data_IF_010776654742
#
_entry.id   IF_010776654742
#
_cell.length_a   1.000
_cell.length_b   1.000
_cell.length_c   1.000
_cell.angle_alpha   90.00
_cell.angle_beta   90.00
_cell.angle_gamma   90.00
#
_symmetry.space_group_name_H-M   'P 1'
#
loop_
_entity.id
_entity.type
_entity.pdbx_description
1 polymer ?
#
# COMPACT_ATOMS: atom_id res chain seq x y z
N UNK A 1 -14.86 -17.31 -2.22
CA UNK A 1 -13.58 -17.78 -2.16
C UNK A 1 -12.93 -18.68 -1.09
N UNK A 2 -11.91 -19.60 -1.26
CA UNK A 2 -11.80 -20.39 0.14
C UNK A 2 -11.16 -20.04 1.05
N UNK A 3 -10.79 -20.56 2.10
CA UNK A 3 -10.11 -19.55 3.49
C UNK A 3 -8.72 -20.09 3.39
N UNK A 4 -8.09 -20.67 2.28
CA UNK A 4 -6.57 -20.62 1.88
C UNK A 4 -6.47 -19.50 1.43
N UNK A 5 -6.90 -19.25 0.49
CA UNK A 5 -6.79 -17.79 -0.70
C UNK A 5 -7.15 -16.84 -0.08
N UNK A 6 -7.61 -16.38 1.07
CA UNK A 6 -8.34 -15.37 1.85
C UNK A 6 -7.07 -15.34 2.46
N UNK A 7 -6.35 -16.30 3.54
CA UNK A 7 -5.25 -16.07 4.22
C UNK A 7 -3.95 -15.11 3.56
N UNK A 8 -3.99 -16.13 2.55
CA UNK A 8 -2.33 -15.86 1.48
C UNK A 8 -2.61 -14.29 1.37
N UNK A 9 -3.98 -13.46 0.68
CA UNK A 9 -4.16 -12.40 0.18
C UNK A 9 -4.28 -11.17 1.53
N UNK A 10 -4.49 -11.91 2.69
CA UNK A 10 -4.24 -11.44 4.00
C UNK A 10 -2.77 -11.25 4.47
N UNK A 11 -1.87 -12.07 4.27
CA UNK A 11 -0.56 -11.86 4.37
C UNK A 11 -0.04 -10.74 3.16
N UNK A 12 -0.28 -11.21 2.25
CA UNK A 12 0.46 -10.34 1.62
C UNK A 12 0.13 -8.88 1.19
N UNK A 13 -1.09 -8.87 2.04
CA UNK A 13 -0.92 -7.05 2.42
C UNK A 13 -0.34 -6.88 3.65
N UNK A 14 -0.30 -7.47 4.59
CA UNK A 14 0.78 -7.47 5.31
C UNK A 14 2.14 -6.92 5.03
N UNK A 15 2.65 -7.62 3.88
CA UNK A 15 3.89 -7.67 3.76
C UNK A 15 3.90 -6.30 3.10
N UNK A 16 2.81 -6.18 1.84
CA UNK A 16 2.97 -4.67 1.41
C UNK A 16 3.15 -3.67 2.36
N UNK A 17 2.55 -3.92 3.39
CA UNK A 17 2.32 -2.79 4.64
C UNK A 17 3.70 -2.32 5.35
N UNK A 18 4.32 -3.74 5.56
CA UNK A 18 5.81 -3.38 6.17
C UNK A 18 7.02 -3.64 4.89
N UNK A 19 6.66 -3.51 3.69
CA UNK A 19 7.52 -3.20 2.69
C UNK A 19 7.75 -1.50 2.66
N UNK A 20 6.27 -0.75 2.78
CA UNK A 20 6.39 0.49 3.23
C UNK A 20 6.82 1.34 4.35
N UNK A 21 6.93 0.14 5.20
CA UNK A 21 7.04 0.79 6.94
C UNK A 21 8.72 0.54 6.52
N UNK A 22 9.24 -0.03 5.69
CA UNK A 22 10.94 -0.27 6.22
C UNK A 22 11.58 0.68 5.12
N UNK A 23 10.81 1.09 3.92
CA UNK A 23 10.71 1.93 3.19
C UNK A 23 11.35 1.52 1.82
N UNK A 24 11.05 0.03 1.76
CA UNK A 24 11.21 -0.94 0.52
C UNK A 24 10.21 -0.22 -0.72
N UNK A 25 8.92 0.37 -0.11
CA UNK A 25 8.07 1.00 -1.17
C UNK A 25 7.63 1.94 -0.33
N UNK A 26 7.46 2.92 -1.39
CA UNK A 26 7.37 4.59 -0.86
C UNK A 26 5.82 4.71 -1.22
N UNK A 27 4.81 5.15 -0.26
CA UNK A 27 3.60 5.70 0.20
C UNK A 27 2.78 5.22 -0.87
N UNK A 28 3.03 5.88 -2.51
CA UNK A 28 1.52 5.82 -3.22
C UNK A 28 1.85 4.26 -3.89
N UNK A 29 3.06 3.62 -3.80
CA UNK A 29 2.79 2.40 -4.62
C UNK A 29 2.23 1.47 -3.64
N UNK A 30 2.60 1.41 -2.16
CA UNK A 30 2.11 0.89 -1.38
C UNK A 30 0.13 0.69 -1.23
N UNK A 31 0.14 2.25 -1.08
CA UNK A 31 -1.29 2.34 -1.52
C UNK A 31 -2.02 1.54 -2.11
N UNK A 32 -1.66 1.46 -3.49
CA UNK A 32 -1.80 0.83 -4.74
C UNK A 32 -1.63 -0.72 -5.03
N UNK A 33 -0.64 -0.97 -3.69
CA UNK A 33 -0.68 -2.66 -3.57
C UNK A 33 -1.98 -2.67 -2.79
N UNK A 34 -2.31 -2.01 -2.23
CA UNK A 34 -3.10 -2.67 -0.98
C UNK A 34 -4.20 -2.09 -1.31
N UNK A 35 -4.73 -1.03 -2.22
CA UNK A 35 -5.89 -1.06 -2.47
C UNK A 35 -6.38 -2.11 -3.52
N UNK A 36 -5.88 -2.68 -4.22
CA UNK A 36 -5.76 -3.41 -5.31
C UNK A 36 -6.01 -5.17 -4.35
N UNK A 37 -5.51 -5.09 -3.39
CA UNK A 37 -5.63 -6.79 -2.48
C UNK A 37 -7.16 -6.32 -1.64
N UNK A 38 -7.64 -5.70 -1.61
CA UNK A 38 -8.86 -4.89 -0.70
C UNK A 38 -9.93 -6.23 -0.39
N UNK A 39 -10.45 -5.91 -2.07
CA UNK A 39 -11.62 -7.33 -2.52
C UNK A 39 -11.41 -8.75 -2.31
N UNK A 40 -10.22 -9.03 -1.95
CA UNK A 40 -9.46 -10.57 -2.23
C UNK A 40 -9.30 -10.67 -1.02
N UNK A 41 -9.73 -10.49 -0.12
CA UNK A 41 -10.20 -11.23 1.67
C UNK A 41 -11.56 -9.91 2.44
N UNK A 42 -11.75 -10.28 3.65
CA UNK A 42 -12.22 -9.78 4.61
C UNK A 42 -12.08 -8.11 4.90
N UNK A 43 -11.30 -7.21 3.60
CA UNK A 43 -10.98 -6.05 4.12
C UNK A 43 -11.41 -5.10 3.16
N UNK A 44 -12.67 -4.84 2.35
CA UNK A 44 -13.17 -4.24 1.79
C UNK A 44 -13.86 -3.16 1.93
N UNK A 45 -14.36 -3.36 3.40
CA UNK A 45 -14.81 -2.42 4.23
C UNK A 45 -14.19 -1.80 4.75
N UNK A 46 -12.66 -2.08 5.09
CA UNK A 46 -11.73 -1.90 6.36
C UNK A 46 -11.55 -0.34 5.97
N UNK A 47 -11.16 0.40 7.11
CA UNK A 47 -11.26 1.91 6.74
C UNK A 47 -9.73 1.90 6.30
N UNK A 48 -8.63 1.36 6.81
CA UNK A 48 -7.37 1.84 6.50
C UNK A 48 -7.20 1.51 4.74
N UNK A 49 -7.74 0.33 4.18
CA UNK A 49 -7.65 0.22 3.34
C UNK A 49 -8.78 0.91 2.15
N UNK A 50 -9.80 1.78 2.61
CA UNK A 50 -10.21 2.47 1.72
C UNK A 50 -9.84 4.06 2.06
N UNK A 51 -8.99 4.11 2.96
CA UNK A 51 -7.96 5.47 2.50
C UNK A 51 -6.75 4.87 1.85
N UNK A 52 -6.47 3.66 2.03
CA UNK A 52 -5.45 3.77 0.87
C UNK A 52 -5.98 3.43 -0.69
N UNK A 53 -7.19 2.91 -1.00
CA UNK A 53 -8.23 3.78 -2.05
C UNK A 53 -7.95 4.76 -2.84
N UNK A 54 -8.70 5.37 -1.37
CA UNK A 54 -8.93 7.35 -2.26
C UNK A 54 -7.12 7.93 -2.38
N UNK A 55 -6.51 7.27 -1.58
CA UNK A 55 -4.84 7.63 -2.05
C UNK A 55 -4.93 6.95 -3.80
N UNK A 56 -4.90 5.83 -3.72
CA UNK A 56 -4.45 4.94 -5.13
C UNK A 56 -5.10 6.10 -5.75
N UNK A 57 -6.61 6.03 -5.49
CA UNK A 57 -7.27 7.34 -6.72
C UNK A 57 -7.01 8.70 -7.20
N UNK A 58 -6.12 9.63 -6.38
CA UNK A 58 -5.80 10.69 -6.16
C UNK A 58 -3.95 10.92 -7.25
N UNK A 59 -3.60 9.68 -7.13
CA UNK A 59 -2.50 9.16 -7.92
C UNK A 59 -2.77 8.61 -9.14
N UNK A 60 -4.00 8.38 -9.59
CA UNK A 60 -4.11 7.02 -10.80
C UNK A 60 -3.67 7.82 -12.44
N UNK A 61 -3.44 9.36 -11.90
CA UNK A 61 -2.90 9.99 -12.93
C UNK A 61 -1.56 9.98 -13.22
N UNK A 62 -0.73 9.40 -12.20
CA UNK A 62 1.16 9.15 -12.10
C UNK A 62 1.12 7.57 -13.00
N UNK A 63 2.31 7.45 -14.72
CA UNK A 63 2.80 6.65 -14.88
C UNK A 63 3.92 5.59 -13.78
N UNK A 64 3.45 4.79 -13.69
CA UNK A 64 3.91 4.27 -12.08
C UNK A 64 4.43 2.72 -12.55
N UNK A 65 4.04 2.01 -13.60
CA UNK A 65 4.16 1.17 -14.54
C UNK A 65 4.71 0.76 -15.83
N UNK A 66 4.30 -0.33 -16.48
CA UNK A 66 4.68 -0.40 -18.09
C UNK A 66 4.18 0.63 -18.88
N UNK A 67 3.34 1.08 -18.89
CA UNK A 67 2.63 2.03 -19.63
C UNK A 67 3.82 3.68 -19.96
N UNK A 68 4.68 3.86 -18.79
CA UNK A 68 5.68 4.31 -18.90
C UNK A 68 6.54 4.42 -20.18
N UNK A 69 6.66 3.75 -21.13
CA UNK A 69 7.56 2.94 -22.37
C UNK A 69 6.84 4.01 -23.43
N UNK A 70 5.42 4.24 -23.30
CA UNK A 70 4.52 4.88 -24.11
C UNK A 70 4.85 6.59 -24.01
N UNK A 71 5.43 7.04 -22.87
CA UNK A 71 5.55 8.43 -22.46
C UNK A 71 6.58 8.99 -23.53
N UNK A 72 6.29 10.54 -24.07
CA UNK A 72 7.46 11.32 -24.01
C UNK A 72 8.40 11.37 -22.77
N UNK A 73 9.11 11.25 -23.14
CA UNK A 73 10.67 11.29 -21.86
C UNK A 73 10.96 13.06 -21.11
N UNK A 74 10.54 14.08 -21.54
CA UNK A 74 10.04 15.41 -20.94
C UNK A 74 9.02 15.28 -19.91
N UNK A 75 7.62 14.62 -20.86
CA UNK A 75 6.57 14.12 -19.89
C UNK A 75 6.91 13.54 -18.53
N UNK A 76 7.52 12.37 -18.46
CA UNK A 76 8.01 11.55 -17.46
C UNK A 76 8.86 12.43 -16.37
N UNK A 77 9.71 13.00 -17.36
CA UNK A 77 10.47 13.81 -16.00
C UNK A 77 9.72 14.87 -15.20
N UNK A 78 8.87 15.50 -16.09
CA UNK A 78 7.42 15.86 -15.23
C UNK A 78 6.65 15.71 -14.21
N UNK A 79 6.68 14.21 -14.37
CA UNK A 79 5.75 13.44 -13.21
C UNK A 79 6.31 13.06 -12.47
N UNK A 80 7.70 12.77 -12.75
CA UNK A 80 8.95 11.86 -11.54
C UNK A 80 8.88 13.16 -10.69
N UNK A 81 9.19 14.38 -11.16
CA UNK A 81 9.01 15.43 -9.76
C UNK A 81 8.23 15.89 -8.71
N UNK A 82 6.76 15.85 -9.96
CA UNK A 82 5.46 15.98 -9.50
C UNK A 82 5.27 14.80 -8.09
N UNK A 83 5.82 13.50 -8.59
CA UNK A 83 5.01 12.25 -7.89
C UNK A 83 5.90 12.35 -6.34
N UNK A 84 7.15 12.91 -6.53
CA UNK A 84 8.23 12.98 -5.45
C UNK A 84 7.12 13.62 -4.52
N UNK A 85 7.13 15.44 -4.71
CA UNK A 85 6.19 15.63 -4.13
C UNK A 85 4.92 15.22 -3.38
N UNK A 86 4.15 14.74 -4.25
CA UNK A 86 3.10 13.37 -3.27
C UNK A 86 3.31 12.43 -2.75
N UNK A 87 4.52 11.73 -2.61
CA UNK A 87 4.82 10.55 -2.31
C UNK A 87 5.06 11.50 -0.93
N UNK A 88 5.69 12.63 -0.78
CA UNK A 88 6.47 13.15 0.53
C UNK A 88 4.71 13.45 1.36
N UNK A 89 4.08 14.07 0.64
CA UNK A 89 2.73 14.47 0.95
C UNK A 89 2.16 13.34 1.69
N UNK A 90 1.41 11.96 1.18
CA UNK A 90 1.31 10.78 1.30
C UNK A 90 1.71 10.49 2.62
N UNK A 91 3.31 10.33 2.81
CA UNK A 91 4.36 9.47 3.67
C UNK A 91 3.70 9.30 4.35
N UNK A 92 3.83 9.88 6.01
CA UNK A 92 2.93 10.24 7.33
C UNK A 92 1.99 9.20 7.40
N UNK A 93 1.13 10.09 6.67
CA UNK A 93 -0.43 9.32 6.64
C UNK A 93 -0.51 7.52 6.12
N UNK A 94 0.38 7.53 5.15
CA UNK A 94 -0.15 5.89 4.35
C UNK A 94 1.36 5.20 5.42
N UNK A 95 2.34 5.36 5.94
CA UNK A 95 2.90 4.59 6.88
C UNK A 95 2.13 4.73 8.18
N UNK A 96 1.09 5.74 8.54
CA UNK A 96 0.90 5.52 9.86
C UNK A 96 -0.89 4.20 9.59
N UNK A 97 -1.62 4.58 8.74
CA UNK A 97 -2.57 3.39 8.13
C UNK A 97 -1.70 1.68 7.91
N UNK A 98 -0.41 2.11 7.23
CA UNK A 98 0.20 0.49 7.16
C UNK A 98 0.44 0.17 8.56
N UNK A 99 0.94 1.20 9.89
CA UNK A 99 1.27 0.37 10.96
C UNK A 99 -0.57 -0.32 11.36
N UNK A 100 -1.03 0.55 11.35
CA UNK A 100 -2.37 0.01 11.88
C UNK A 100 -2.70 -1.46 11.44
N UNK A 101 -2.67 -1.31 10.14
CA UNK A 101 -2.93 -2.71 9.20
C UNK A 101 -1.97 -3.82 9.58
N UNK A 102 -0.37 -3.53 9.68
CA UNK A 102 0.22 -4.22 10.40
C UNK A 102 0.01 -5.21 11.73
N UNK A 103 -0.41 -4.04 12.54
CA UNK A 103 -0.88 -4.21 13.95
C UNK A 103 -2.24 -5.54 14.12
N UNK A 104 -3.10 -5.17 12.97
CA UNK A 104 -4.49 -5.37 13.19
C UNK A 104 -4.58 -7.09 12.61
N UNK A 105 -3.45 -7.26 11.69
CA UNK A 105 -3.49 -8.43 10.60
C UNK A 105 -2.10 -9.11 10.05
N UNK A 106 -1.19 -8.60 10.76
CA UNK A 106 -0.06 -9.30 11.18
C UNK A 106 0.26 -10.30 12.45
N UNK A 107 1.28 -11.26 12.11
CA UNK A 107 1.37 -12.32 13.16
C UNK A 107 1.30 -11.68 14.27
N UNK A 108 0.47 -12.02 15.46
CA UNK A 108 0.77 -11.63 17.17
C UNK A 108 1.75 -12.25 17.32
N UNK A 109 2.56 -11.15 17.55
CA UNK A 109 3.99 -11.58 18.59
C UNK A 109 3.66 -11.93 19.81
N UNK A 110 3.32 -13.03 20.14
CA UNK A 110 3.11 -13.19 22.07
C UNK A 110 4.64 -13.31 22.27
N UNK A 111 4.81 -12.00 23.29
CA UNK A 111 5.87 -11.99 23.79
C UNK A 111 5.73 -13.03 24.92
N UNK A 112 7.21 -13.38 25.30
CA UNK A 112 7.37 -14.23 26.30
C UNK A 112 6.81 -13.76 27.35
N UNK A 113 5.68 -14.93 27.95
CA UNK A 113 4.97 -15.04 28.92
C UNK A 113 5.59 -15.00 30.07
N UNK A 114 6.00 -14.20 31.14
CA UNK A 114 6.41 -14.28 31.90
C UNK A 114 5.96 -15.08 32.85
N UNK A 115 6.76 -16.11 33.39
CA UNK A 115 5.62 -16.98 34.73
C UNK A 115 6.62 -16.35 35.55
#
# INVERSE_FOLDING_TARGET
MDSVTERARRAESVAVAQAVLLGDLDAVRGAWGLSGLRHDWEAEDDPDFLFMSGVASETDGFPLGPERSHWHPSALARNDAELAEVIAWWDASVREACRRIVDRYGPTVLGPVAR
#
